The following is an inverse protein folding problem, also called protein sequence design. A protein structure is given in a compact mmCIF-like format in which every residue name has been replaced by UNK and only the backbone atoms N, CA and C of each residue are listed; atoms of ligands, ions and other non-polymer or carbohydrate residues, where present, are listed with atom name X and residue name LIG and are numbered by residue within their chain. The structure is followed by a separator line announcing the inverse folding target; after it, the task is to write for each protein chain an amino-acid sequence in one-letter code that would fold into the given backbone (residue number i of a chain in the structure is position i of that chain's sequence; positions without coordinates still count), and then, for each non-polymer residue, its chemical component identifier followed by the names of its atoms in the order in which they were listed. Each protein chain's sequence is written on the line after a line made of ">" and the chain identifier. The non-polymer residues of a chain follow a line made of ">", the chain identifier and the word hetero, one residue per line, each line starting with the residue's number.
data_IF_340592368439
#
_entry.id   IF_340592368439
#
_cell.length_a   1.000
_cell.length_b   1.000
_cell.length_c   1.000
_cell.angle_alpha   90.00
_cell.angle_beta   90.00
_cell.angle_gamma   90.00
#
_symmetry.space_group_name_H-M   'P 1'
#
loop_
_entity.id
_entity.type
_entity.pdbx_description
1 polymer ?
#
# COMPACT_ATOMS: atom_id res chain seq x y z
N UNK A 1 25.67 -17.57 35.71
CA UNK A 1 24.97 -17.85 34.13
C UNK A 1 23.90 -16.77 34.20
N UNK A 2 24.53 -15.81 33.31
CA UNK A 2 23.41 -15.23 32.60
C UNK A 2 22.07 -15.31 32.17
N UNK A 3 20.75 -15.55 32.62
CA UNK A 3 19.38 -15.65 32.00
C UNK A 3 19.69 -15.35 30.91
N UNK A 4 19.43 -16.23 29.76
CA UNK A 4 19.05 -15.49 28.21
C UNK A 4 17.39 -14.82 28.89
N UNK A 5 17.43 -13.31 29.07
CA UNK A 5 16.25 -12.73 28.35
C UNK A 5 15.92 -13.17 27.33
N UNK A 6 15.14 -13.82 26.54
CA UNK A 6 14.44 -13.88 25.10
C UNK A 6 13.26 -12.81 25.17
N UNK A 7 13.61 -12.24 23.79
CA UNK A 7 12.93 -10.83 23.49
C UNK A 7 11.16 -11.37 23.90
N UNK A 8 10.56 -10.30 25.15
CA UNK A 8 9.27 -10.57 25.37
C UNK A 8 8.68 -9.71 24.07
N UNK A 9 7.70 -10.87 23.77
CA UNK A 9 6.80 -10.45 22.66
C UNK A 9 6.62 -9.53 22.62
N UNK A 10 6.26 -8.25 21.68
CA UNK A 10 5.80 -6.81 21.49
C UNK A 10 4.61 -6.96 21.29
N UNK A 11 3.99 -6.59 21.79
CA UNK A 11 2.23 -6.58 21.61
C UNK A 11 1.91 -6.64 20.01
N UNK A 12 1.43 -7.78 19.49
CA UNK A 12 0.98 -7.41 18.16
C UNK A 12 -0.39 -6.34 17.98
N UNK A 13 -0.08 -5.42 17.15
CA UNK A 13 -1.47 -4.55 17.52
C UNK A 13 -2.13 -4.88 15.75
N UNK A 14 -2.58 -6.03 15.91
CA UNK A 14 -3.87 -6.39 14.68
C UNK A 14 -4.87 -5.51 14.46
N UNK A 15 -4.71 -4.72 13.64
CA UNK A 15 -6.86 -4.20 13.35
C UNK A 15 -6.60 -3.64 11.73
N UNK A 16 -8.08 -4.04 11.42
CA UNK A 16 -8.73 -3.89 10.09
C UNK A 16 -9.32 -2.47 10.45
N UNK A 17 -9.50 -1.60 9.43
CA UNK A 17 -10.10 -0.37 9.36
C UNK A 17 -10.91 -0.78 7.51
N UNK A 18 -12.10 0.18 7.72
CA UNK A 18 -12.66 -0.17 6.78
C UNK A 18 -13.97 1.40 6.53
N UNK A 19 -13.75 2.59 7.52
CA UNK A 19 -13.82 3.62 7.41
C UNK A 19 -12.78 4.34 6.33
N UNK A 20 -13.42 4.92 5.50
CA UNK A 20 -13.08 6.03 4.06
C UNK A 20 -12.39 6.86 4.84
N UNK A 21 -12.57 7.52 5.77
CA UNK A 21 -11.75 8.50 7.07
C UNK A 21 -10.47 8.19 7.48
N UNK A 22 -10.49 6.81 8.08
CA UNK A 22 -9.67 6.09 8.50
C UNK A 22 -8.48 5.35 7.69
N UNK A 23 -8.86 4.88 6.70
CA UNK A 23 -8.35 4.05 5.52
C UNK A 23 -7.43 5.46 4.91
N UNK A 24 -8.17 6.68 4.68
CA UNK A 24 -7.01 7.62 4.19
C UNK A 24 -6.25 8.08 4.80
N UNK A 25 -6.50 8.41 6.74
CA UNK A 25 -5.47 8.73 7.44
C UNK A 25 -4.60 7.35 7.37
N UNK A 26 -4.68 6.22 7.48
CA UNK A 26 -3.62 5.58 7.27
C UNK A 26 -2.56 5.67 6.15
N UNK A 27 -3.34 5.64 5.15
CA UNK A 27 -2.69 5.83 3.71
C UNK A 27 -1.71 7.10 3.88
N UNK A 28 -2.40 8.11 4.42
CA UNK A 28 -1.79 9.61 4.79
C UNK A 28 -0.45 9.16 5.63
N UNK A 29 -0.25 8.29 6.37
CA UNK A 29 1.11 8.15 7.30
C UNK A 29 1.73 7.42 6.48
N UNK A 30 1.41 6.52 5.27
CA UNK A 30 2.42 5.95 4.01
C UNK A 30 3.25 7.04 3.41
N UNK A 31 2.24 8.12 2.81
CA UNK A 31 2.31 9.18 2.32
C UNK A 31 3.41 10.07 2.75
N UNK A 32 3.06 10.07 3.86
CA UNK A 32 4.34 10.88 4.54
C UNK A 32 5.97 10.97 5.12
N UNK A 33 5.99 9.46 4.88
CA UNK A 33 7.21 8.84 4.37
C UNK A 33 8.12 7.64 2.69
N UNK A 34 9.18 7.78 2.93
CA UNK A 34 9.70 7.18 2.26
C UNK A 34 9.43 5.43 1.77
N UNK A 35 8.48 4.65 1.19
CA UNK A 35 7.93 3.50 1.25
C UNK A 35 8.46 2.43 0.08
N UNK A 36 8.61 1.39 0.41
CA UNK A 36 7.93 0.42 -0.74
C UNK A 36 6.61 -0.71 -0.77
N UNK A 37 5.62 -0.18 -2.14
CA UNK A 37 4.82 -0.74 -2.20
C UNK A 37 4.96 -2.22 -2.35
N UNK A 38 4.79 -3.33 -2.27
CA UNK A 38 4.72 -4.68 -2.54
C UNK A 38 3.43 -4.94 -3.40
N UNK A 39 3.55 -4.83 -4.68
CA UNK A 39 2.10 -5.07 -5.32
C UNK A 39 2.06 -6.72 -6.09
N UNK A 40 1.16 -7.61 -5.36
CA UNK A 40 1.05 -9.06 -5.82
C UNK A 40 -0.18 -9.02 -6.79
N UNK A 41 0.51 -9.72 -7.99
CA UNK A 41 -0.70 -10.04 -9.01
C UNK A 41 -0.67 -11.11 -9.50
N UNK A 42 -1.32 -11.95 -8.97
CA UNK A 42 -1.84 -13.50 -9.20
C UNK A 42 -0.37 -14.19 -8.26
N UNK A 43 0.68 -14.91 -8.56
CA UNK A 43 1.77 -15.08 -8.10
C UNK A 43 2.81 -14.27 -8.22
N UNK A 44 3.17 -13.18 -8.53
CA UNK A 44 4.20 -12.09 -8.94
C UNK A 44 4.12 -11.27 -8.16
N UNK A 45 5.11 -10.70 -7.51
CA UNK A 45 5.73 -9.59 -7.03
C UNK A 45 6.23 -8.58 -7.55
N UNK A 46 5.84 -7.33 -7.32
CA UNK A 46 6.11 -6.09 -7.96
C UNK A 46 6.23 -5.03 -6.79
N UNK A 47 7.26 -4.25 -7.32
CA UNK A 47 7.67 -3.29 -6.36
C UNK A 47 6.74 -1.70 -6.72
N UNK A 48 6.82 -0.90 -5.95
CA UNK A 48 6.04 0.62 -6.37
C UNK A 48 6.20 1.23 -5.51
N UNK A 49 5.07 2.51 -5.21
CA UNK A 49 4.73 3.15 -4.22
C UNK A 49 3.62 4.10 -4.54
N UNK A 50 2.91 4.37 -3.29
CA UNK A 50 1.46 5.12 -3.25
C UNK A 50 2.03 6.66 -3.21
N UNK A 51 2.01 7.56 -4.15
CA UNK A 51 2.12 8.52 -4.75
C UNK A 51 1.26 9.52 -4.44
N UNK A 52 0.47 9.12 -4.48
CA UNK A 52 -0.85 10.30 -3.62
C UNK A 52 -2.04 9.11 -3.88
N UNK A 53 -3.26 9.94 -3.00
CA UNK A 53 -4.59 9.57 -2.68
C UNK A 53 -5.39 10.90 -3.66
N UNK A 54 -5.72 10.66 -4.39
CA UNK A 54 -6.57 11.91 -5.94
C UNK A 54 -8.29 11.25 -5.44
N UNK A 55 -9.01 12.63 -5.69
CA UNK A 55 -10.61 12.50 -5.94
C UNK A 55 -10.83 13.56 -7.41
N UNK A 56 -11.32 12.47 -8.16
CA UNK A 56 -12.18 12.76 -9.06
C UNK A 56 -13.73 12.21 -9.24
N UNK A 57 -14.41 12.80 -9.82
CA UNK A 57 -16.13 12.33 -9.68
C UNK A 57 -16.78 11.84 -8.51
N UNK A 58 -16.35 12.53 -7.02
CA UNK A 58 -16.73 12.08 -5.63
C UNK A 58 -16.33 10.48 -5.42
N UNK A 59 -15.19 10.42 -6.13
CA UNK A 59 -14.46 8.97 -5.84
C UNK A 59 -13.35 9.19 -5.55
N UNK A 60 -12.81 8.47 -4.62
CA UNK A 60 -11.00 8.40 -4.44
C UNK A 60 -10.85 7.02 -4.94
N UNK A 61 -8.95 8.09 -5.87
CA UNK A 61 -8.70 7.35 -6.44
C UNK A 61 -6.69 6.78 -5.42
N UNK A 62 -6.41 6.35 -6.07
CA UNK A 62 -5.01 5.63 -5.28
C UNK A 62 -4.05 5.96 -6.68
N UNK A 63 -3.23 6.23 -6.29
CA UNK A 63 -2.36 6.88 -7.43
C UNK A 63 -0.74 5.64 -6.99
N UNK A 64 -0.41 5.38 -7.96
CA UNK A 64 0.69 4.57 -7.55
C UNK A 64 2.14 4.61 -8.91
N UNK A 65 3.07 4.94 -8.22
CA UNK A 65 4.53 4.94 -9.32
C UNK A 65 4.13 3.62 -9.84
N UNK A 66 4.85 3.46 -11.31
CA UNK A 66 5.21 2.03 -11.99
C UNK A 66 5.76 0.98 -11.33
N UNK A 67 5.02 -0.11 -11.94
CA UNK A 67 5.39 -1.67 -11.24
C UNK A 67 7.02 -1.74 -11.82
N UNK A 68 7.77 -2.37 -10.78
CA UNK A 68 8.85 -3.09 -11.14
C UNK A 68 8.84 -4.46 -10.41
N UNK A 69 9.60 -5.08 -11.70
CA UNK A 69 10.26 -4.71 -13.20
C UNK A 69 8.74 -4.34 -13.68
N UNK A 70 9.00 -3.41 -14.94
CA UNK A 70 7.94 -2.75 -15.90
C UNK A 70 7.32 -3.87 -16.27
N UNK A 71 7.09 -4.94 -16.31
CA UNK A 71 6.30 -6.11 -17.11
C UNK A 71 5.29 -6.08 -16.77
N UNK A 72 5.17 -5.65 -15.55
CA UNK A 72 4.06 -5.62 -14.53
C UNK A 72 3.04 -4.72 -15.25
N UNK A 73 3.47 -3.39 -15.90
CA UNK A 73 2.75 -2.67 -16.54
C UNK A 73 1.70 -2.96 -17.42
N UNK A 74 2.35 -3.72 -17.87
CA UNK A 74 1.30 -4.50 -19.08
C UNK A 74 -0.08 -4.73 -18.77
N UNK A 75 0.10 -5.42 -17.70
CA UNK A 75 -1.05 -5.94 -16.60
C UNK A 75 -2.39 -5.40 -16.30
N UNK A 76 -1.83 -4.37 -15.98
CA UNK A 76 -3.00 -3.27 -15.55
C UNK A 76 -4.26 -3.11 -16.69
N UNK A 77 -3.68 -3.28 -18.11
CA UNK A 77 -4.54 -3.05 -19.07
C UNK A 77 -5.88 -4.25 -18.74
N UNK A 78 -5.71 -5.55 -17.95
CA UNK A 78 -6.95 -6.71 -17.51
C UNK A 78 -7.45 -6.25 -16.78
N UNK A 79 -7.16 -4.85 -15.43
CA UNK A 79 -7.52 -4.25 -14.41
C UNK A 79 -7.67 -5.33 -13.41
N UNK A 80 -6.24 -5.45 -13.03
CA UNK A 80 -6.75 -6.74 -12.39
C UNK A 80 -6.58 -6.40 -10.72
N UNK A 81 -7.26 -7.14 -10.15
CA UNK A 81 -7.63 -7.24 -8.15
C UNK A 81 -6.27 -7.00 -7.92
N UNK A 82 -5.16 -6.71 -7.11
CA UNK A 82 -4.39 -6.92 -6.77
C UNK A 82 -4.05 -6.83 -4.84
N UNK A 83 -3.12 -7.27 -4.22
CA UNK A 83 -2.84 -7.13 -3.06
C UNK A 83 -1.75 -6.74 -3.01
N UNK A 84 -1.64 -5.53 -1.91
CA UNK A 84 -0.93 -4.25 -1.32
C UNK A 84 -0.17 -4.99 -0.30
N UNK A 85 1.15 -4.52 -0.26
CA UNK A 85 1.63 -4.82 1.33
C UNK A 85 2.74 -3.83 1.36
N UNK A 86 2.83 -2.58 2.38
CA UNK A 86 4.12 -1.43 3.26
C UNK A 86 4.48 -1.99 4.41
N UNK A 87 5.53 -1.94 4.50
CA UNK A 87 6.23 -1.32 5.89
C UNK A 87 6.76 -0.09 6.10
N UNK A 88 6.54 0.63 6.74
CA UNK A 88 7.41 1.96 7.44
C UNK A 88 7.71 1.46 9.16
N UNK A 89 8.68 2.43 9.02
CA UNK A 89 8.81 2.84 10.59
C UNK A 89 8.39 4.03 11.76
N UNK A 90 7.12 4.14 11.74
CA UNK A 90 6.94 4.98 12.83
C UNK A 90 6.47 4.98 14.15
N UNK A 91 7.19 5.81 14.98
CA UNK A 91 6.97 6.05 16.56
C UNK A 91 7.84 5.09 17.08
N UNK A 92 9.36 4.47 16.91
CA UNK A 92 10.07 3.54 17.11
C UNK A 92 9.29 1.92 16.78
N UNK A 93 8.61 1.85 16.29
CA UNK A 93 7.68 0.46 15.52
C UNK A 93 7.83 0.28 14.21
N UNK A 94 8.09 -0.97 13.88
CA UNK A 94 8.02 -1.26 12.31
C UNK A 94 6.59 -1.83 11.80
N UNK A 95 5.60 -0.84 11.61
CA UNK A 95 4.08 -1.14 11.02
C UNK A 95 3.99 -1.45 9.93
N UNK A 96 3.12 -3.19 9.48
CA UNK A 96 3.14 -3.07 8.03
C UNK A 96 1.31 -3.07 7.29
N UNK A 97 1.39 -2.27 6.71
CA UNK A 97 -0.01 -2.16 5.88
C UNK A 97 -0.50 -2.87 4.90
N UNK A 98 -1.35 -3.83 5.01
CA UNK A 98 -2.25 -4.82 3.87
C UNK A 98 -3.53 -4.10 3.30
N UNK A 99 -3.55 -4.26 2.57
CA UNK A 99 -5.10 -4.11 1.74
C UNK A 99 -4.89 -4.70 -0.02
N UNK A 100 -6.40 -4.56 -0.12
CA UNK A 100 -6.64 -5.09 -1.52
C UNK A 100 -7.06 -4.16 -2.03
N UNK A 101 -7.03 -3.28 -4.15
CA UNK A 101 -7.15 -2.84 -4.94
C UNK A 101 -7.59 -3.39 -5.91
N UNK A 102 -8.02 -2.96 -7.14
CA UNK A 102 -7.92 -2.90 -8.47
C UNK A 102 -7.37 -1.69 -9.22
N UNK A 103 -6.54 -2.55 -10.08
CA UNK A 103 -5.56 -1.40 -11.11
C UNK A 103 -6.73 -1.06 -12.09
N UNK A 104 -7.01 0.10 -12.50
CA UNK A 104 -7.75 0.60 -13.87
C UNK A 104 -7.03 1.14 -14.68
N UNK A 105 -6.30 1.40 -14.58
CA UNK A 105 -5.23 2.46 -16.38
C UNK A 105 -3.98 2.82 -15.81
N UNK A 106 -3.19 3.01 -16.84
CA UNK A 106 -2.05 3.77 -16.90
C UNK A 106 -2.24 5.01 -17.31
N UNK A 107 -1.64 5.70 -16.51
CA UNK A 107 -1.73 7.52 -17.25
C UNK A 107 -0.66 8.48 -16.82
N UNK A 108 -0.31 9.45 -16.94
CA UNK A 108 0.22 10.28 -16.32
C UNK A 108 -0.13 11.21 -15.49
N UNK A 109 0.50 11.55 -13.86
CA UNK A 109 0.30 11.95 -13.05
C UNK A 109 1.79 12.40 -12.64
N UNK A 110 1.82 14.21 -12.28
CA UNK A 110 2.95 14.58 -12.60
C UNK A 110 3.81 14.83 -13.49
N UNK A 111 3.78 15.01 -14.70
CA UNK A 111 4.40 14.06 -15.55
C UNK A 111 5.30 12.67 -15.86
N UNK A 112 4.96 12.42 -15.01
CA UNK A 112 5.25 10.73 -14.59
C UNK A 112 4.37 9.66 -15.17
N UNK A 113 4.65 8.24 -15.79
CA UNK A 113 3.88 7.44 -15.79
C UNK A 113 3.21 7.15 -14.67
N UNK A 114 2.48 6.82 -13.80
CA UNK A 114 1.67 6.14 -13.27
C UNK A 114 0.40 5.41 -13.24
N UNK A 115 -0.10 4.71 -11.93
CA UNK A 115 -0.65 3.76 -12.19
C UNK A 115 -1.82 4.09 -11.67
N UNK A 116 -3.58 4.17 -12.12
CA UNK A 116 -4.10 4.41 -11.43
C UNK A 116 -5.19 2.87 -10.84
N UNK A 117 -5.28 3.02 -9.51
CA UNK A 117 -5.94 2.03 -8.67
C UNK A 117 -7.28 2.60 -7.78
N UNK A 118 -8.37 1.55 -7.19
CA UNK A 118 -9.36 2.11 -6.60
C UNK A 118 -9.16 2.51 -5.51
N UNK A 119 -9.49 3.14 -4.61
CA UNK A 119 -9.36 3.22 -3.09
C UNK A 119 -9.86 2.07 -2.63
N UNK A 120 -8.92 1.57 -1.70
CA UNK A 120 -9.78 0.03 -0.76
C UNK A 120 -10.53 0.25 -0.04
N UNK A 121 -11.35 -0.15 0.10
CA UNK A 121 -12.43 -0.88 1.05
C UNK A 121 -12.12 -0.83 2.38
N UNK A 122 -11.00 -1.74 2.32
CA UNK A 122 -10.27 -2.13 4.41
C UNK A 122 -8.61 -1.70 3.93
N UNK A 123 -8.11 -1.42 5.60
CA UNK A 123 -6.92 -1.74 5.21
C UNK A 123 -6.22 -2.11 6.88
N UNK A 124 -5.40 -3.30 6.62
CA UNK A 124 -5.00 -4.28 7.70
C UNK A 124 -3.88 -2.98 8.44
N UNK A 125 -3.52 -3.21 9.77
CA UNK A 125 -2.27 -2.07 10.06
C UNK A 125 -1.85 -3.17 11.29
N UNK A 126 -0.82 -3.72 11.33
CA UNK A 126 0.19 -4.69 12.30
C UNK A 126 1.18 -3.78 12.33
N UNK A 127 1.71 -4.11 14.16
CA UNK A 127 3.13 -3.40 14.59
C UNK A 127 3.48 -4.25 15.42
#
# INVERSE_FOLDING_TARGET
>A
MLGKTEPKDAPIVSRVWRETKDIRRKLGRLLDQPHTLKVVIHDMSYASEIVAVTSSDDVLWLVLDMLMPQDGNQLVRKKPVVRCEARIFHLGLEWSYRFQTRLEELFSYGGMLSVRARFPDWIEEQA
#
